data_IF_586842777564
#
_entry.id   IF_586842777564
#
_cell.length_a   1.000
_cell.length_b   1.000
_cell.length_c   1.000
_cell.angle_alpha   90.00
_cell.angle_beta   90.00
_cell.angle_gamma   90.00
#
_symmetry.space_group_name_H-M   'P 1'
#
loop_
_entity.id
_entity.type
_entity.pdbx_description
1 polymer ?
#
# COMPACT_ATOMS: atom_id res chain seq x y z
N UNK A 1 -40.98 -10.16 15.66
CA UNK A 1 -39.41 -9.41 16.18
C UNK A 1 -38.81 -9.52 15.38
N UNK A 2 -38.24 -8.12 15.38
CA UNK A 2 -37.45 -7.30 14.66
C UNK A 2 -36.03 -7.36 14.51
N UNK A 3 -35.69 -8.43 13.18
CA UNK A 3 -33.95 -8.50 13.53
C UNK A 3 -33.42 -7.11 13.13
N UNK A 4 -34.01 -6.16 12.44
CA UNK A 4 -33.40 -5.17 12.19
C UNK A 4 -32.67 -4.59 13.20
N UNK A 5 -32.48 -4.64 14.93
CA UNK A 5 -32.35 -3.98 15.34
C UNK A 5 -30.79 -4.36 15.64
N UNK A 6 -30.01 -4.92 15.89
CA UNK A 6 -28.84 -5.90 16.09
C UNK A 6 -27.78 -5.34 15.08
N UNK A 7 -27.72 -5.10 13.68
CA UNK A 7 -27.07 -5.01 12.52
C UNK A 7 -26.02 -4.00 13.42
N UNK A 8 -25.08 -4.20 12.99
CA UNK A 8 -23.29 -3.51 12.80
C UNK A 8 -23.24 -3.31 11.27
N UNK A 9 -22.39 -1.90 11.44
CA UNK A 9 -21.33 -1.49 10.01
C UNK A 9 -20.19 -1.09 10.62
N UNK A 10 -19.40 -1.89 9.88
CA UNK A 10 -18.15 -1.37 9.37
C UNK A 10 -18.55 -0.51 8.18
N UNK A 11 -17.15 1.27 8.84
CA UNK A 11 -16.94 1.61 7.23
C UNK A 11 -15.68 1.45 6.65
N UNK A 12 -15.48 0.91 6.19
CA UNK A 12 -13.83 0.67 5.49
C UNK A 12 -13.61 2.13 4.05
N UNK A 13 -12.71 2.75 4.40
CA UNK A 13 -11.92 3.29 3.13
C UNK A 13 -11.19 2.76 2.12
N UNK A 14 -11.72 3.27 1.32
CA UNK A 14 -11.33 3.10 -0.08
C UNK A 14 -10.30 4.29 -1.32
N UNK A 15 -9.98 3.64 -1.90
CA UNK A 15 -9.36 4.68 -3.01
C UNK A 15 -8.34 3.98 -4.29
N UNK A 16 -8.57 4.67 -5.20
CA UNK A 16 -7.37 4.00 -6.27
C UNK A 16 -5.96 3.14 -5.62
N UNK A 17 -5.38 3.94 -4.91
CA UNK A 17 -3.70 3.50 -4.51
C UNK A 17 -4.45 2.25 -3.10
N UNK A 18 -5.48 2.49 -2.37
CA UNK A 18 -5.88 1.61 -1.47
C UNK A 18 -7.27 0.84 -1.73
N UNK A 19 -7.69 -0.49 -2.76
CA UNK A 19 -8.43 -0.93 -3.00
C UNK A 19 -8.62 -2.06 -1.73
N UNK A 20 -10.44 -1.82 -1.53
CA UNK A 20 -10.97 -2.46 -0.47
C UNK A 20 -11.45 -3.93 -1.40
N UNK A 21 -10.62 -4.56 -2.40
CA UNK A 21 -11.11 -5.44 -3.19
C UNK A 21 -10.40 -7.04 -2.27
N UNK A 22 -8.92 -7.20 -1.82
CA UNK A 22 -9.20 -8.01 -1.17
C UNK A 22 -10.09 -8.37 0.23
N UNK A 23 -10.45 -7.15 0.75
CA UNK A 23 -10.79 -7.48 2.21
C UNK A 23 -12.72 -8.03 1.39
N UNK A 24 -13.33 -7.24 0.53
CA UNK A 24 -14.16 -8.09 -0.07
C UNK A 24 -14.05 -9.45 -0.36
N UNK A 25 -13.02 -9.62 -0.79
CA UNK A 25 -13.04 -11.54 -1.66
C UNK A 25 -12.98 -12.16 -0.23
N UNK A 26 -12.31 -11.89 0.47
CA UNK A 26 -12.48 -12.28 2.16
C UNK A 26 -13.64 -12.47 2.83
N UNK A 27 -14.46 -11.03 2.72
CA UNK A 27 -15.83 -11.24 3.51
C UNK A 27 -17.06 -11.77 2.80
N UNK A 28 -16.40 -12.30 1.22
CA UNK A 28 -17.73 -13.31 0.31
C UNK A 28 -17.62 -15.05 1.43
N UNK A 29 -16.01 -15.00 2.02
CA UNK A 29 -15.89 -16.58 2.36
C UNK A 29 -16.08 -16.37 3.89
N UNK A 30 -16.28 -15.54 4.57
CA UNK A 30 -16.33 -14.97 6.05
C UNK A 30 -17.59 -14.57 6.47
N UNK A 31 -18.59 -13.93 5.45
CA UNK A 31 -19.72 -13.11 6.30
C UNK A 31 -20.95 -14.24 7.08
N UNK A 32 -21.07 -15.54 6.38
CA UNK A 32 -21.49 -16.71 7.38
C UNK A 32 -21.27 -16.43 8.85
N UNK A 33 -20.19 -16.26 8.91
CA UNK A 33 -19.78 -16.10 10.53
C UNK A 33 -20.13 -14.77 11.26
N UNK A 34 -20.77 -14.11 10.85
CA UNK A 34 -21.05 -12.55 11.19
C UNK A 34 -22.09 -11.97 10.76
N UNK A 35 -23.38 -12.87 10.65
CA UNK A 35 -24.26 -12.46 9.64
C UNK A 35 -25.32 -11.24 10.03
N UNK A 36 -24.55 -10.62 11.47
CA UNK A 36 -25.54 -9.22 11.91
C UNK A 36 -24.17 -8.04 11.73
N UNK A 37 -23.64 -8.52 10.71
CA UNK A 37 -22.00 -7.72 10.32
C UNK A 37 -22.46 -7.25 8.66
N UNK A 38 -22.42 -5.58 8.52
CA UNK A 38 -22.49 -5.17 7.14
C UNK A 38 -21.36 -4.33 6.79
N UNK A 39 -20.86 -4.74 5.90
CA UNK A 39 -19.77 -3.81 5.20
C UNK A 39 -19.97 -2.77 4.45
N UNK A 40 -19.40 -1.44 4.42
CA UNK A 40 -19.68 -0.60 3.80
C UNK A 40 -18.43 0.28 2.80
N UNK A 41 -18.69 0.55 1.68
CA UNK A 41 -17.37 1.12 1.62
C UNK A 41 -17.32 2.44 0.95
N UNK A 42 -16.54 3.64 1.95
CA UNK A 42 -16.10 4.73 2.05
C UNK A 42 -15.22 5.04 0.79
N UNK A 43 -15.63 5.42 -0.13
CA UNK A 43 -14.28 6.38 -1.06
C UNK A 43 -14.20 7.65 -0.43
N UNK A 44 -12.85 7.91 -0.74
CA UNK A 44 -11.92 8.69 -0.41
C UNK A 44 -10.80 9.40 -1.50
N UNK A 45 -10.86 10.78 -1.61
CA UNK A 45 -9.45 11.07 -2.38
C UNK A 45 -7.96 10.94 -1.85
N UNK A 46 -7.00 10.13 -3.03
CA UNK A 46 -5.78 9.96 -1.82
C UNK A 46 -4.74 10.74 -2.44
N UNK A 47 -5.16 12.47 -1.81
CA UNK A 47 -4.05 12.83 -1.42
C UNK A 47 -3.23 12.77 0.37
N UNK A 48 -1.78 12.87 0.37
CA UNK A 48 -1.36 12.74 1.14
C UNK A 48 -2.10 13.23 2.32
N UNK A 49 -2.06 14.30 2.35
CA UNK A 49 -3.24 15.36 3.40
C UNK A 49 -4.40 15.10 4.02
N UNK A 50 -5.35 14.39 2.71
CA UNK A 50 -6.64 13.62 3.12
C UNK A 50 -6.19 12.01 3.65
N UNK A 51 -4.98 11.35 3.37
CA UNK A 51 -5.20 10.35 3.93
C UNK A 51 -4.77 10.36 5.72
N UNK A 52 -4.05 11.69 5.81
CA UNK A 52 -3.54 11.45 7.31
C UNK A 52 -4.93 12.40 7.87
N UNK A 53 -5.64 12.97 7.48
CA UNK A 53 -6.73 13.45 8.13
C UNK A 53 -7.76 12.38 8.80
N UNK A 54 -8.09 11.23 7.15
CA UNK A 54 -8.51 10.08 7.79
C UNK A 54 -7.67 9.49 8.96
N UNK A 55 -6.68 8.76 8.52
CA UNK A 55 -5.77 8.15 9.37
C UNK A 55 -6.50 8.60 11.40
N UNK A 56 -6.01 9.81 11.34
CA UNK A 56 -6.02 11.12 12.23
C UNK A 56 -7.68 10.65 13.17
N UNK A 57 -8.29 10.48 11.80
CA UNK A 57 -10.27 10.33 12.36
C UNK A 57 -10.53 8.83 12.43
N UNK A 58 -10.14 8.32 12.55
CA UNK A 58 -10.71 6.42 12.16
C UNK A 58 -11.54 6.49 13.38
N UNK A 59 -12.46 5.91 13.01
CA UNK A 59 -14.06 5.73 13.95
C UNK A 59 -14.99 6.99 13.47
N UNK A 60 -14.76 7.95 13.16
CA UNK A 60 -15.40 8.99 12.61
C UNK A 60 -16.42 8.57 11.67
N UNK A 61 -16.09 8.53 10.47
CA UNK A 61 -16.75 8.17 9.13
C UNK A 61 -15.97 6.92 8.77
N UNK A 62 -14.53 6.74 8.77
CA UNK A 62 -14.21 5.48 8.26
C UNK A 62 -13.67 4.65 9.53
N UNK A 63 -13.81 3.56 9.72
CA UNK A 63 -13.35 2.51 10.84
C UNK A 63 -12.09 2.26 10.44
N UNK A 64 -11.94 1.83 9.40
CA UNK A 64 -10.92 0.65 8.87
C UNK A 64 -10.64 1.37 7.38
N UNK A 65 -9.18 1.54 7.43
CA UNK A 65 -8.19 1.63 6.00
C UNK A 65 -7.51 0.63 6.00
N UNK A 66 -7.01 -0.29 4.80
CA UNK A 66 -6.07 -1.76 4.54
C UNK A 66 -5.23 -0.66 3.17
N UNK A 67 -3.45 -0.91 3.54
CA UNK A 67 -3.06 -0.28 2.61
C UNK A 67 -1.81 -0.75 3.02
N UNK A 68 -0.78 -0.30 2.49
CA UNK A 68 0.83 -0.42 2.17
C UNK A 68 1.42 0.24 3.32
N UNK A 69 1.39 0.50 4.38
CA UNK A 69 2.40 0.71 5.76
C UNK A 69 3.61 0.47 5.67
N UNK A 70 4.59 1.55 6.43
CA UNK A 70 5.72 1.76 6.82
C UNK A 70 5.96 1.94 8.45
N UNK A 71 6.77 0.88 8.85
CA UNK A 71 7.16 1.29 10.35
C UNK A 71 7.10 2.87 10.69
N UNK A 72 7.33 4.18 10.49
CA UNK A 72 7.62 4.69 10.34
C UNK A 72 6.06 6.06 10.73
N UNK A 73 5.15 5.56 9.73
CA UNK A 73 3.65 5.88 9.73
C UNK A 73 2.92 5.29 10.82
N UNK A 74 3.76 3.99 11.39
CA UNK A 74 2.94 3.41 12.21
C UNK A 74 3.36 3.52 13.79
N UNK A 75 4.31 4.14 13.82
CA UNK A 75 4.78 4.86 15.25
C UNK A 75 3.97 6.11 15.78
N UNK A 76 3.88 7.00 14.85
CA UNK A 76 3.40 8.16 14.90
C UNK A 76 1.78 8.68 15.54
N UNK A 77 0.90 7.81 15.20
CA UNK A 77 -0.12 7.80 15.33
C UNK A 77 -1.07 7.01 16.32
N UNK A 78 -2.18 7.42 16.71
CA UNK A 78 -2.90 7.04 17.91
C UNK A 78 -4.09 6.45 17.62
N UNK A 79 -3.76 5.26 15.97
CA UNK A 79 -4.45 4.19 15.82
C UNK A 79 -4.00 3.07 15.80
N UNK A 80 -4.63 1.90 15.76
CA UNK A 80 -3.54 0.21 15.98
C UNK A 80 -4.04 -0.01 14.68
N UNK A 81 -3.00 -0.65 14.21
CA UNK A 81 -2.70 -1.64 12.71
C UNK A 81 -2.52 -2.98 13.30
N UNK A 82 -3.15 -3.50 12.32
CA UNK A 82 -3.17 -5.18 12.19
C UNK A 82 -2.30 -5.51 11.04
N UNK A 83 -1.15 -6.48 10.96
CA UNK A 83 0.10 -6.74 10.23
C UNK A 83 -1.20 -8.29 9.50
N UNK A 84 -1.43 -7.91 8.18
CA UNK A 84 -1.77 -8.93 7.52
C UNK A 84 -0.92 -9.36 6.41
N UNK A 85 0.45 -8.93 5.97
CA UNK A 85 1.52 -9.66 4.87
C UNK A 85 2.90 -8.20 4.70
N UNK A 86 3.96 -8.89 4.27
CA UNK A 86 4.60 -8.14 4.03
C UNK A 86 4.78 -8.38 2.23
N UNK A 87 5.01 -7.43 1.83
CA UNK A 87 5.28 -7.35 0.02
C UNK A 87 6.25 -6.25 0.14
N UNK A 88 7.13 -7.11 -0.99
CA UNK A 88 7.72 -7.23 -1.70
C UNK A 88 8.17 -5.63 -2.70
N UNK A 89 8.87 -4.63 -2.49
CA UNK A 89 8.71 -3.67 -3.70
C UNK A 89 9.06 -4.00 -4.73
N UNK A 90 8.49 -3.80 -6.03
CA UNK A 90 8.46 -4.21 -6.92
C UNK A 90 8.69 -3.08 -8.13
N UNK A 91 9.39 -3.00 -9.40
CA UNK A 91 8.97 -2.43 -10.32
C UNK A 91 8.17 -2.99 -11.94
N UNK A 92 7.19 -1.87 -12.27
CA UNK A 92 6.90 -2.42 -13.19
C UNK A 92 7.60 -1.33 -14.44
N UNK A 93 7.42 -2.45 -15.34
CA UNK A 93 8.19 -2.41 -16.83
C UNK A 93 7.44 -2.73 -17.91
N UNK A 94 7.97 -2.10 -18.74
CA UNK A 94 6.89 -2.47 -20.35
C UNK A 94 7.60 -3.81 -20.55
N UNK A 95 7.11 -4.69 -21.20
CA UNK A 95 7.50 -6.36 -21.74
C UNK A 95 8.40 -5.98 -22.73
N UNK A 96 8.47 -4.82 -23.08
CA UNK A 96 9.96 -4.65 -24.13
C UNK A 96 10.85 -4.32 -24.01
N UNK A 97 10.84 -3.88 -22.52
CA UNK A 97 12.06 -3.40 -21.59
C UNK A 97 13.47 -4.77 -21.65
N UNK A 98 14.78 -4.72 -21.56
CA UNK A 98 15.33 -5.44 -21.10
C UNK A 98 15.40 -6.02 -19.64
N UNK A 99 14.96 -5.04 -18.86
CA UNK A 99 14.33 -5.44 -17.75
C UNK A 99 13.88 -6.55 -17.47
N UNK A 100 12.67 -6.42 -18.14
CA UNK A 100 11.63 -7.51 -18.08
C UNK A 100 12.14 -8.86 -18.67
N UNK A 101 12.96 -9.14 -19.08
CA UNK A 101 14.31 -10.46 -18.89
C UNK A 101 14.72 -10.87 -17.70
N UNK A 102 14.80 -10.02 -16.45
CA UNK A 102 15.42 -9.92 -15.44
C UNK A 102 14.68 -10.20 -14.47
N UNK A 103 15.11 -11.42 -13.71
CA UNK A 103 14.20 -12.09 -12.04
C UNK A 103 14.44 -11.07 -10.92
N UNK A 104 15.38 -10.15 -10.99
CA UNK A 104 15.97 -9.05 -10.14
C UNK A 104 16.15 -7.95 -10.99
N UNK A 105 16.00 -6.77 -10.44
CA UNK A 105 16.82 -5.49 -10.81
C UNK A 105 17.52 -4.80 -9.80
N UNK A 106 18.55 -4.39 -9.72
CA UNK A 106 19.57 -3.95 -9.00
C UNK A 106 19.33 -2.23 -9.03
N UNK A 107 19.94 -1.80 -8.60
CA UNK A 107 19.84 -0.04 -8.74
C UNK A 107 20.42 0.45 -9.72
N UNK A 108 21.81 -0.20 -9.77
CA UNK A 108 22.69 -0.13 -11.16
C UNK A 108 21.92 -0.16 -12.78
N UNK A 109 20.81 -1.24 -12.75
CA UNK A 109 20.05 -1.02 -13.73
C UNK A 109 19.45 -0.39 -14.44
N UNK A 110 19.02 0.36 -13.46
CA UNK A 110 18.09 1.75 -13.42
C UNK A 110 18.72 2.60 -13.91
N UNK A 111 19.75 3.08 -14.16
CA UNK A 111 20.84 4.36 -14.40
C UNK A 111 20.46 5.22 -15.91
N UNK A 112 20.51 3.97 -16.53
CA UNK A 112 19.88 4.68 -18.21
C UNK A 112 18.48 4.23 -18.21
N UNK A 113 17.59 4.06 -17.15
CA UNK A 113 16.37 4.21 -17.16
C UNK A 113 15.42 4.90 -16.42
N UNK A 114 14.62 5.45 -16.94
CA UNK A 114 13.50 6.49 -16.58
C UNK A 114 12.79 5.73 -15.24
N UNK A 115 13.44 6.53 -14.25
CA UNK A 115 11.81 5.45 -12.94
C UNK A 115 10.72 6.60 -12.55
N UNK A 116 10.06 6.28 -12.16
CA UNK A 116 8.87 7.02 -11.64
C UNK A 116 8.52 6.68 -10.06
N UNK A 117 8.84 7.29 -9.57
CA UNK A 117 8.83 7.09 -7.92
C UNK A 117 7.52 7.64 -7.41
N UNK A 118 6.87 7.49 -7.07
CA UNK A 118 5.51 7.70 -5.43
C UNK A 118 6.34 9.43 -5.19
N UNK A 119 5.51 9.83 -4.88
CA UNK A 119 6.02 10.98 -4.14
C UNK A 119 7.05 10.99 -3.20
N UNK A 120 7.40 11.94 -2.40
CA UNK A 120 8.39 11.74 -1.44
C UNK A 120 7.45 12.17 0.62
N UNK A 121 7.56 10.83 1.15
CA UNK A 121 6.78 11.13 2.73
C UNK A 121 5.64 10.32 2.45
N UNK A 122 5.87 9.34 1.78
CA UNK A 122 4.73 8.15 1.43
C UNK A 122 4.82 7.17 1.95
N UNK A 123 6.07 6.75 1.57
CA UNK A 123 6.76 5.13 2.41
C UNK A 123 8.26 5.73 2.35
N UNK A 124 8.81 5.57 3.48
CA UNK A 124 10.49 5.56 4.12
C UNK A 124 11.05 4.47 3.11
N UNK A 125 10.51 3.53 2.91
CA UNK A 125 10.95 2.69 1.85
C UNK A 125 11.23 3.01 0.56
N UNK A 126 10.45 3.24 -0.08
CA UNK A 126 10.68 3.96 -1.28
C UNK A 126 11.64 5.01 -1.35
N UNK A 127 11.09 5.71 -0.33
CA UNK A 127 12.05 7.36 -0.25
C UNK A 127 13.77 6.86 -0.08
N UNK A 128 13.65 5.52 0.51
CA UNK A 128 14.89 4.70 0.59
C UNK A 128 15.36 4.44 -0.54
N UNK A 129 15.17 3.56 -1.19
CA UNK A 129 15.05 3.41 -2.73
C UNK A 129 15.57 4.33 -3.40
N UNK A 130 14.85 5.05 -3.73
CA UNK A 130 14.95 6.58 -4.18
C UNK A 130 16.43 7.39 -4.13
N UNK A 131 16.83 7.46 -2.79
CA UNK A 131 17.74 7.71 -2.25
C UNK A 131 18.90 7.28 -3.07
N UNK A 132 18.94 5.67 -2.64
CA UNK A 132 20.27 4.93 -3.55
C UNK A 132 20.43 4.97 -4.82
N UNK A 133 18.85 4.56 -5.49
CA UNK A 133 19.19 5.43 -6.78
C UNK A 133 19.72 6.20 -7.22
N UNK A 134 19.36 7.73 -6.59
CA UNK A 134 20.07 9.19 -7.09
C UNK A 134 21.80 9.13 -6.49
N UNK A 135 21.87 8.41 -5.57
CA UNK A 135 23.24 8.41 -4.86
C UNK A 135 24.42 7.76 -6.13
N UNK A 136 23.44 6.73 -6.62
CA UNK A 136 24.06 5.73 -7.50
C UNK A 136 24.44 6.25 -9.20
N UNK A 137 23.19 7.30 -9.38
CA UNK A 137 23.32 8.00 -10.78
C UNK A 137 24.15 9.42 -10.58
N UNK A 138 24.32 10.05 -9.23
CA UNK A 138 25.44 10.90 -8.76
C UNK A 138 26.91 10.81 -8.43
N UNK A 139 27.16 9.19 -8.18
CA UNK A 139 28.30 8.70 -8.55
C UNK A 139 29.13 8.89 -7.21
N UNK A 140 28.10 8.63 -6.13
CA UNK A 140 28.45 8.36 -4.30
C UNK A 140 28.36 6.29 -4.93
N UNK A 141 29.46 6.23 -4.44
CA UNK A 141 29.59 4.82 -4.16
C UNK A 141 29.03 4.10 -2.58
N UNK A 142 27.69 3.86 -3.11
CA UNK A 142 27.25 2.68 -1.39
C UNK A 142 26.66 1.74 -2.18
N UNK A 143 26.67 0.66 -1.51
CA UNK A 143 25.77 -0.36 -1.22
C UNK A 143 25.03 -0.62 -2.14
N UNK A 144 25.29 -2.04 -2.68
CA UNK A 144 24.51 -3.11 -3.49
C UNK A 144 23.10 -3.52 -3.38
N UNK A 145 21.65 -2.99 -3.27
CA UNK A 145 21.19 -3.75 -2.48
C UNK A 145 20.21 -4.10 -3.97
N UNK A 146 19.77 -5.82 -4.30
CA UNK A 146 18.91 -6.14 -4.90
C UNK A 146 18.02 -6.39 -4.90
N UNK A 147 16.73 -6.13 -5.78
CA UNK A 147 15.37 -6.34 -5.51
C UNK A 147 14.60 -6.66 -6.28
N UNK A 148 13.78 -7.69 -5.80
CA UNK A 148 12.63 -8.69 -6.96
C UNK A 148 11.84 -7.65 -7.55
N UNK A 149 11.92 -8.64 -8.99
CA UNK A 149 10.89 -8.17 -10.12
C UNK A 149 9.77 -9.31 -10.10
N UNK A 150 8.36 -8.75 -9.72
CA UNK A 150 7.36 -9.65 -9.83
C UNK A 150 7.14 -9.71 -11.38
N UNK A 151 6.32 -10.35 -12.03
CA UNK A 151 6.02 -10.32 -13.35
C UNK A 151 4.38 -10.82 -12.92
N UNK A 152 3.78 -10.10 -13.75
CA UNK A 152 2.05 -10.93 -13.43
C UNK A 152 2.21 -11.53 -14.74
N UNK A 153 1.70 -12.71 -14.46
CA UNK A 153 0.81 -14.02 -15.73
C UNK A 153 0.28 -13.13 -16.03
#
# INVERSE_FOLDING_TARGET
LDRRENQRSIRIGTSVMTPAKFILDIWADIQHLAPNLKIELIPFENTPENAREILRNLGKQIDVVAGIYDDHLMTERNFQVIHLEDKAIAFAVPLTSPLAAKKAIAPEDLKETGVMFIRRGWNCYIDRLRNTCEDLFNGSRRHKRVFRVYKRA
#
